data_IF_061842940384
#
_entry.id   IF_061842940384
#
_cell.length_a   1.000
_cell.length_b   1.000
_cell.length_c   1.000
_cell.angle_alpha   90.00
_cell.angle_beta   90.00
_cell.angle_gamma   90.00
#
_symmetry.space_group_name_H-M   'P 1'
#
loop_
_entity.id
_entity.type
_entity.pdbx_description
1 polymer ?
#
# COMPACT_ATOMS: atom_id res chain seq x y z
N UNK A 1 8.69 -3.13 -18.01
CA UNK A 1 7.89 -1.89 -16.75
C UNK A 1 8.15 -0.61 -17.12
N UNK A 2 6.69 0.15 -17.11
CA UNK A 2 6.69 1.36 -17.66
C UNK A 2 7.68 2.57 -16.38
N UNK A 3 8.71 2.97 -16.83
CA UNK A 3 9.40 4.42 -15.12
C UNK A 3 8.01 5.02 -14.40
N UNK A 4 6.86 5.44 -15.79
CA UNK A 4 6.15 6.51 -14.87
C UNK A 4 5.43 6.27 -14.39
N UNK A 5 5.44 4.43 -13.77
CA UNK A 5 4.79 4.10 -12.60
C UNK A 5 5.19 3.57 -11.55
N UNK A 6 6.73 4.40 -10.94
CA UNK A 6 7.30 4.40 -10.82
C UNK A 6 7.11 5.39 -9.41
N UNK A 7 6.19 5.53 -8.10
CA UNK A 7 5.89 7.02 -7.31
C UNK A 7 7.14 7.87 -7.53
N UNK A 8 8.52 7.43 -6.94
CA UNK A 8 9.39 8.28 -6.56
C UNK A 8 10.02 9.07 -8.51
N UNK A 9 10.16 9.92 -8.05
CA UNK A 9 10.72 11.04 -9.29
C UNK A 9 11.94 10.26 -9.10
N UNK A 10 12.83 10.16 -8.18
CA UNK A 10 14.04 10.10 -7.93
C UNK A 10 14.44 8.46 -8.11
N UNK A 11 13.75 7.47 -7.90
CA UNK A 11 13.99 6.38 -8.10
C UNK A 11 14.16 6.40 -9.58
N UNK A 12 13.19 6.74 -10.25
CA UNK A 12 12.44 6.95 -11.54
C UNK A 12 13.90 7.54 -12.08
N UNK A 13 14.38 8.47 -11.91
CA UNK A 13 15.38 8.89 -12.85
C UNK A 13 16.72 8.01 -12.32
N UNK A 14 17.17 7.69 -11.60
CA UNK A 14 17.63 6.75 -10.90
C UNK A 14 18.16 5.41 -11.90
N UNK A 15 16.76 4.82 -12.20
CA UNK A 15 16.28 3.53 -12.85
C UNK A 15 16.56 4.08 -14.72
N UNK A 16 16.35 4.99 -15.16
CA UNK A 16 16.43 5.65 -16.46
C UNK A 16 18.23 5.81 -16.82
N UNK A 17 18.49 6.35 -15.28
CA UNK A 17 20.06 7.04 -15.98
C UNK A 17 20.83 5.24 -15.99
N UNK A 18 20.34 4.65 -15.35
CA UNK A 18 20.71 2.80 -15.41
C UNK A 18 20.77 2.37 -16.37
N UNK A 19 19.20 2.88 -17.33
CA UNK A 19 18.98 2.00 -18.37
C UNK A 19 18.28 1.15 -18.18
N UNK A 20 17.84 0.77 -16.68
CA UNK A 20 17.20 -0.52 -16.31
C UNK A 20 16.52 -1.10 -16.52
N UNK A 21 16.18 -2.43 -17.75
CA UNK A 21 14.75 -3.14 -18.21
C UNK A 21 14.63 -3.95 -17.04
N UNK A 22 13.57 -3.91 -16.27
CA UNK A 22 12.41 -4.56 -15.69
C UNK A 22 12.16 -6.16 -16.87
N UNK A 23 12.31 -6.98 -16.07
CA UNK A 23 11.80 -8.21 -16.52
C UNK A 23 10.31 -8.35 -16.18
N UNK A 24 9.64 -9.03 -17.19
CA UNK A 24 8.06 -9.34 -17.03
C UNK A 24 7.63 -9.35 -15.82
N UNK A 25 8.51 -10.55 -15.17
CA UNK A 25 7.96 -11.02 -14.00
C UNK A 25 8.27 -9.83 -12.80
N UNK A 26 9.17 -9.08 -13.05
CA UNK A 26 9.31 -8.14 -12.15
C UNK A 26 8.14 -6.83 -12.27
N UNK A 27 8.06 -6.75 -13.81
CA UNK A 27 6.68 -5.74 -13.62
C UNK A 27 5.22 -6.15 -13.41
N UNK A 28 5.33 -7.20 -13.46
CA UNK A 28 3.84 -8.51 -12.64
C UNK A 28 3.46 -8.23 -11.16
N UNK A 29 4.90 -8.32 -10.73
CA UNK A 29 5.17 -8.11 -8.91
C UNK A 29 4.91 -6.26 -8.51
N UNK A 30 4.85 -5.76 -9.32
CA UNK A 30 5.04 -4.53 -9.38
C UNK A 30 3.76 -4.10 -9.47
N UNK A 31 3.15 -4.10 -10.36
CA UNK A 31 1.73 -3.89 -10.64
C UNK A 31 0.76 -4.55 -9.59
N UNK A 32 1.29 -5.85 -9.28
CA UNK A 32 0.18 -6.70 -7.94
C UNK A 32 -0.13 -5.70 -6.97
N UNK A 33 1.60 -5.30 -6.47
CA UNK A 33 1.48 -4.50 -5.03
C UNK A 33 1.36 -3.10 -5.49
N UNK A 34 1.68 -2.53 -6.43
CA UNK A 34 1.25 -1.42 -6.72
C UNK A 34 -0.35 -0.71 -6.25
N UNK A 35 -0.54 0.17 -4.56
CA UNK A 35 -1.61 0.67 -4.14
C UNK A 35 -1.78 1.47 -4.33
N UNK A 36 -1.24 2.43 -5.76
CA UNK A 36 -2.04 3.47 -6.19
C UNK A 36 -3.04 3.69 -7.44
N UNK A 37 -2.56 2.43 -7.97
CA UNK A 37 -3.09 2.12 -9.05
C UNK A 37 -4.79 1.05 -8.92
N UNK A 38 -5.72 1.98 -9.58
CA UNK A 38 -7.09 1.49 -9.34
C UNK A 38 -7.12 -0.45 -9.26
N UNK A 39 -7.97 -0.93 -8.69
CA UNK A 39 -8.19 -2.47 -9.21
C UNK A 39 -8.66 -3.13 -10.98
N UNK A 40 -9.29 -2.24 -11.55
CA UNK A 40 -9.70 -2.29 -12.84
C UNK A 40 -8.29 -2.14 -13.91
N UNK A 41 -7.52 -0.77 -13.53
CA UNK A 41 -6.30 -1.07 -14.18
C UNK A 41 -4.79 -1.75 -14.18
N UNK A 42 -4.89 -2.12 -12.42
CA UNK A 42 -4.15 -3.26 -12.74
C UNK A 42 -4.55 -4.58 -13.14
N UNK A 43 -5.61 -5.21 -13.24
CA UNK A 43 -6.23 -6.17 -13.87
C UNK A 43 -5.70 -5.98 -15.86
N UNK A 44 -6.34 -4.62 -16.46
CA UNK A 44 -5.90 -4.60 -17.70
C UNK A 44 -4.56 -4.80 -18.00
N UNK A 45 -3.60 -3.87 -17.16
CA UNK A 45 -2.03 -4.03 -17.65
C UNK A 45 -1.75 -5.77 -17.50
N UNK A 46 -2.14 -6.45 -16.65
CA UNK A 46 -1.46 -7.90 -16.08
C UNK A 46 -2.20 -8.75 -17.48
N UNK A 47 -3.13 -8.32 -18.04
CA UNK A 47 -4.13 -9.27 -19.14
C UNK A 47 -3.04 -8.70 -20.46
N UNK A 48 -2.38 -7.43 -20.46
CA UNK A 48 -1.84 -6.87 -21.51
C UNK A 48 -0.69 -7.71 -21.76
N UNK A 49 0.28 -7.60 -20.43
CA UNK A 49 1.59 -8.51 -20.14
C UNK A 49 1.43 -10.08 -20.04
N UNK A 50 0.11 -10.94 -19.75
CA UNK A 50 0.09 -11.98 -20.54
C UNK A 50 0.09 -11.96 -21.46
N UNK A 51 -0.59 -11.19 -22.64
CA UNK A 51 -0.41 -11.19 -24.08
C UNK A 51 0.60 -11.26 -24.68
N UNK A 52 1.68 -10.57 -24.20
CA UNK A 52 2.68 -9.75 -24.69
C UNK A 52 4.02 -10.82 -24.22
N UNK A 53 4.22 -11.61 -23.36
CA UNK A 53 5.16 -11.99 -22.61
C UNK A 53 5.46 -13.59 -23.11
N UNK A 54 6.33 -13.90 -23.52
CA UNK A 54 7.14 -14.90 -23.72
C UNK A 54 7.39 -15.87 -22.82
N UNK A 55 7.61 -15.37 -21.31
CA UNK A 55 7.06 -16.28 -19.97
C UNK A 55 5.86 -16.98 -20.15
N UNK A 56 5.66 -18.05 -20.82
CA UNK A 56 4.90 -18.98 -20.70
C UNK A 56 4.42 -19.36 -18.71
N UNK A 57 5.39 -19.42 -18.11
CA UNK A 57 4.83 -19.99 -16.60
C UNK A 57 4.32 -18.58 -15.91
N UNK A 58 4.90 -17.29 -16.34
CA UNK A 58 3.93 -15.92 -15.91
C UNK A 58 2.68 -15.74 -16.50
N UNK A 59 3.14 -16.25 -17.98
CA UNK A 59 1.38 -15.99 -18.22
C UNK A 59 0.38 -17.05 -17.82
N UNK A 60 0.73 -18.05 -17.65
CA UNK A 60 -0.29 -18.78 -16.76
C UNK A 60 -0.85 -18.61 -15.77
N UNK A 61 0.37 -17.79 -14.34
CA UNK A 61 0.21 -17.64 -13.38
C UNK A 61 -0.83 -16.31 -13.37
N UNK A 62 -0.70 -15.15 -14.26
CA UNK A 62 -1.00 -14.17 -14.68
C UNK A 62 -3.04 -14.73 -15.04
N UNK A 63 -3.47 -15.39 -15.76
CA UNK A 63 -4.33 -16.23 -16.54
C UNK A 63 -5.05 -16.48 -15.30
N UNK A 64 -4.33 -17.56 -14.61
CA UNK A 64 -4.96 -18.30 -13.18
C UNK A 64 -5.40 -16.97 -12.19
N UNK A 65 -4.39 -16.17 -11.73
CA UNK A 65 -5.32 -14.90 -11.15
C UNK A 65 -6.50 -14.47 -11.43
N UNK A 66 -6.42 -13.83 -13.10
CA UNK A 66 -7.57 -13.56 -13.19
C UNK A 66 -8.87 -14.35 -13.29
N UNK A 67 -8.47 -15.10 -14.15
CA UNK A 67 -9.77 -15.80 -14.17
C UNK A 67 -10.44 -16.53 -12.39
N UNK A 68 -9.49 -17.20 -11.57
CA UNK A 68 -9.72 -17.41 -10.26
C UNK A 68 -10.69 -15.67 -9.61
N UNK A 69 -10.23 -14.72 -10.06
CA UNK A 69 -10.66 -13.75 -8.98
C UNK A 69 -11.65 -13.44 -9.89
N UNK A 70 -12.39 -13.44 -11.55
CA UNK A 70 -13.59 -13.25 -11.88
C UNK A 70 -14.81 -14.23 -11.13
N UNK A 71 -14.21 -15.28 -11.18
CA UNK A 71 -14.84 -16.37 -10.41
C UNK A 71 -15.53 -16.59 -9.17
N UNK A 72 -14.18 -15.68 -8.39
CA UNK A 72 -14.80 -15.21 -6.62
C UNK A 72 -15.55 -14.36 -6.41
N UNK A 73 -15.34 -13.02 -7.48
CA UNK A 73 -16.42 -11.85 -7.95
C UNK A 73 -17.70 -12.22 -8.11
N UNK A 74 -17.88 -13.67 -8.90
CA UNK A 74 -19.29 -14.13 -9.40
C UNK A 74 -19.77 -14.81 -8.18
N UNK A 75 -19.21 -15.26 -7.45
CA UNK A 75 -19.81 -16.29 -6.31
C UNK A 75 -19.93 -15.38 -5.36
N UNK A 76 -19.35 -14.42 -4.73
CA UNK A 76 -19.53 -13.20 -3.94
C UNK A 76 -20.59 -12.50 -4.42
N UNK A 77 -21.15 -12.18 -5.57
CA UNK A 77 -22.26 -11.34 -6.10
C UNK A 77 -23.59 -12.88 -6.46
N UNK A 78 -23.45 -13.82 -5.91
CA UNK A 78 -24.71 -14.72 -5.92
C UNK A 78 -25.71 -14.60 -4.91
N UNK A 79 -26.68 -14.37 -5.17
CA UNK A 79 -27.77 -14.59 -3.82
C UNK A 79 -27.80 -15.77 -3.62
N UNK A 80 -28.25 -16.30 -2.61
CA UNK A 80 -28.09 -17.47 -2.51
C UNK A 80 -29.14 -18.15 -0.88
N UNK A 81 -30.69 -18.78 -0.71
CA UNK A 81 -31.26 -18.59 0.56
C UNK A 81 -30.35 -18.52 1.53
N UNK A 82 -30.80 -17.83 2.77
CA UNK A 82 -30.25 -17.28 3.47
C UNK A 82 -28.71 -16.94 3.87
N UNK A 83 -28.47 -16.11 2.25
CA UNK A 83 -27.44 -14.86 2.51
C UNK A 83 -28.46 -13.85 1.98
N UNK A 84 -27.36 -12.59 2.81
CA UNK A 84 -27.76 -11.25 2.79
C UNK A 84 -26.60 -10.38 2.65
N UNK A 85 -26.54 -9.20 2.25
CA UNK A 85 -25.62 -8.06 1.68
C UNK A 85 -25.30 -7.29 2.40
N UNK A 86 -24.64 -6.99 3.54
CA UNK A 86 -24.91 -5.45 4.29
C UNK A 86 -23.68 -3.95 3.55
N UNK A 87 -23.90 -3.39 3.95
CA UNK A 87 -22.81 -2.15 3.66
C UNK A 87 -22.64 -1.34 4.54
N UNK A 88 -21.43 -1.30 4.78
CA UNK A 88 -20.82 -0.40 5.95
C UNK A 88 -19.69 0.76 5.49
N UNK A 89 -19.52 2.25 5.70
CA UNK A 89 -18.90 3.00 5.76
C UNK A 89 -17.51 3.45 6.29
N UNK A 90 -17.40 2.41 7.28
CA UNK A 90 -15.79 2.44 8.33
C UNK A 90 -15.27 1.13 8.16
N UNK A 91 -14.24 0.71 8.83
CA UNK A 91 -13.60 -0.39 8.89
C UNK A 91 -13.99 -1.43 10.57
N UNK A 92 -14.65 -0.28 11.45
CA UNK A 92 -15.23 -1.06 12.70
C UNK A 92 -16.53 -1.67 12.39
N UNK A 93 -16.50 -3.38 12.44
CA UNK A 93 -16.78 -4.06 12.57
C UNK A 93 -18.19 -3.91 13.77
N UNK A 94 -19.01 -2.85 13.16
CA UNK A 94 -20.19 -2.91 14.31
C UNK A 94 -21.36 -3.98 14.22
N UNK A 95 -21.52 -4.55 15.09
CA UNK A 95 -23.20 -5.17 15.25
C UNK A 95 -24.03 -5.09 14.21
N UNK A 96 -24.25 -5.71 13.53
CA UNK A 96 -25.32 -5.47 12.28
C UNK A 96 -26.65 -5.34 12.61
N UNK A 97 -26.70 -3.87 12.70
CA UNK A 97 -28.65 -3.82 12.41
C UNK A 97 -29.21 -4.33 11.39
N UNK A 98 -29.64 -4.96 11.52
CA UNK A 98 -30.83 -5.39 10.54
C UNK A 98 -31.54 -4.11 9.70
N UNK A 99 -31.09 -2.85 9.99
CA UNK A 99 -31.63 -1.87 8.77
C UNK A 99 -30.41 -1.81 7.53
N UNK A 100 -29.59 -2.38 8.07
CA UNK A 100 -28.19 -1.98 6.46
C UNK A 100 -28.04 -3.29 6.09
N UNK A 101 -29.04 -3.99 5.89
CA UNK A 101 -28.86 -5.54 4.90
C UNK A 101 -29.89 -5.44 3.67
N UNK A 102 -29.46 -5.88 2.35
CA UNK A 102 -30.33 -6.19 1.26
C UNK A 102 -29.90 -7.73 1.22
N UNK A 103 -30.71 -7.87 0.37
CA UNK A 103 -31.36 -8.72 -0.43
C UNK A 103 -30.59 -9.74 -1.56
N UNK A 104 -29.90 -9.04 -2.14
CA UNK A 104 -28.96 -8.43 -3.40
C UNK A 104 -27.66 -7.78 -3.25
N UNK A 105 -26.63 -7.90 -3.84
CA UNK A 105 -24.97 -7.30 -4.17
C UNK A 105 -25.86 -6.13 -4.52
N UNK A 106 -26.45 -5.73 -5.64
CA UNK A 106 -26.71 -4.56 -6.47
C UNK A 106 -27.32 -3.71 -5.48
N UNK A 107 -28.35 -4.05 -4.40
CA UNK A 107 -29.18 -3.63 -3.56
C UNK A 107 -28.16 -2.57 -2.71
N UNK A 108 -27.29 -3.46 -2.15
CA UNK A 108 -25.95 -2.79 -1.65
C UNK A 108 -25.13 -2.06 -2.14
N UNK A 109 -24.94 -2.52 -3.35
CA UNK A 109 -24.08 -1.59 -3.91
C UNK A 109 -24.35 0.07 -4.60
N UNK A 110 -26.16 0.08 -5.05
CA UNK A 110 -26.71 0.84 -4.93
C UNK A 110 -26.60 1.55 -3.96
N UNK A 111 -27.02 1.35 -2.50
CA UNK A 111 -27.03 2.06 -0.92
C UNK A 111 -25.69 2.64 -1.24
N UNK A 112 -24.46 1.82 -0.96
CA UNK A 112 -22.90 2.31 -0.56
C UNK A 112 -22.82 3.33 -1.78
N UNK A 113 -23.10 3.96 -3.26
CA UNK A 113 -22.82 4.88 -3.90
C UNK A 113 -23.77 5.78 -3.45
N UNK A 114 -25.01 5.40 -2.80
CA UNK A 114 -25.66 7.04 -2.27
C UNK A 114 -25.14 7.47 -1.16
N UNK A 115 -24.06 6.96 -0.52
CA UNK A 115 -23.39 8.01 0.80
C UNK A 115 -22.48 8.37 0.67
N UNK A 116 -22.27 8.99 -0.31
CA UNK A 116 -20.89 9.85 -1.28
C UNK A 116 -19.48 9.58 -0.38
N UNK A 117 -18.87 8.09 0.13
CA UNK A 117 -18.25 7.94 0.46
C UNK A 117 -17.46 6.71 0.39
N UNK A 118 -16.32 6.59 0.85
CA UNK A 118 -15.87 4.70 0.72
C UNK A 118 -16.22 3.69 0.93
N UNK A 119 -16.67 3.27 0.86
CA UNK A 119 -17.87 2.22 1.51
C UNK A 119 -16.97 0.54 1.06
N UNK A 120 -17.71 -0.17 2.00
CA UNK A 120 -17.67 -2.35 1.93
C UNK A 120 -18.71 -2.75 2.16
N UNK A 121 -19.20 -3.77 0.97
CA UNK A 121 -19.77 -4.82 1.26
C UNK A 121 -19.55 -6.21 1.78
N UNK A 122 -20.32 -6.52 2.91
CA UNK A 122 -20.30 -7.98 3.16
C UNK A 122 -21.58 -8.94 3.27
N UNK A 123 -21.14 -9.99 3.03
CA UNK A 123 -21.84 -11.11 2.86
C UNK A 123 -21.79 -11.87 3.83
N UNK A 124 -23.56 -11.54 4.58
CA UNK A 124 -23.60 -11.78 5.70
C UNK A 124 -24.45 -13.41 5.66
N UNK A 125 -24.44 -14.19 6.32
CA UNK A 125 -25.11 -15.47 6.59
C UNK A 125 -26.56 -15.27 7.47
N UNK A 126 -27.77 -15.35 7.52
CA UNK A 126 -28.57 -15.52 8.09
C UNK A 126 -28.57 -16.92 9.26
N UNK A 127 -28.51 -16.42 10.49
CA UNK A 127 -28.28 -17.58 11.69
C UNK A 127 -29.96 -17.75 11.75
N UNK A 128 -30.30 -18.82 12.38
CA UNK A 128 -31.20 -19.42 13.00
C UNK A 128 -31.73 -18.44 14.33
N UNK A 129 -31.13 -17.90 14.59
CA UNK A 129 -31.74 -16.98 15.94
C UNK A 129 -31.69 -15.36 14.87
N UNK A 130 -32.88 -14.64 14.76
CA UNK A 130 -33.47 -13.53 14.20
C UNK A 130 -32.41 -12.12 14.95
N UNK A 131 -31.94 -12.21 15.59
CA UNK A 131 -31.18 -11.30 16.43
C UNK A 131 -29.87 -11.26 16.43
N UNK A 132 -29.00 -12.27 15.95
CA UNK A 132 -27.57 -12.26 15.31
C UNK A 132 -26.83 -12.83 14.27
N UNK A 133 -27.18 -11.68 13.29
CA UNK A 133 -26.19 -11.94 12.16
C UNK A 133 -24.94 -12.14 12.83
N UNK A 134 -24.04 -13.57 12.50
CA UNK A 134 -22.83 -13.62 13.26
C UNK A 134 -22.44 -14.34 12.48
N UNK A 135 -21.42 -14.21 10.70
CA UNK A 135 -20.02 -14.15 10.27
C UNK A 135 -20.24 -13.77 8.83
N UNK A 136 -19.01 -12.35 9.26
CA UNK A 136 -18.63 -11.68 7.77
C UNK A 136 -18.14 -12.89 6.97
N UNK A 137 -18.79 -13.67 6.51
CA UNK A 137 -17.89 -14.53 5.42
C UNK A 137 -16.78 -13.77 4.51
N UNK A 138 -17.33 -12.85 3.68
CA UNK A 138 -16.28 -12.21 2.64
C UNK A 138 -16.67 -10.24 2.71
N UNK A 139 -15.92 -9.68 2.59
CA UNK A 139 -15.61 -8.36 2.14
C UNK A 139 -15.29 -8.01 0.69
N UNK A 140 -16.08 -6.57 0.24
CA UNK A 140 -15.72 -6.45 -1.07
C UNK A 140 -15.32 -4.52 -1.37
N UNK A 141 -14.55 -4.10 -0.68
CA UNK A 141 -13.99 -2.69 -0.64
C UNK A 141 -14.49 -1.87 -1.70
N UNK A 142 -14.92 -1.12 -1.43
CA UNK A 142 -15.10 0.19 -3.50
C UNK A 142 -15.02 1.44 -2.56
N UNK A 143 -14.23 2.71 -3.76
CA UNK A 143 -14.57 3.65 -3.86
C UNK A 143 -16.06 4.60 -3.99
N UNK A 144 -16.25 5.76 -3.16
CA UNK A 144 -17.19 6.54 -3.37
C UNK A 144 -18.05 6.29 -4.65
N UNK A 145 -17.57 5.94 -5.91
CA UNK A 145 -18.06 6.24 -6.81
C UNK A 145 -18.34 4.71 -7.37
N UNK A 146 -17.98 3.32 -6.23
CA UNK A 146 -18.92 2.39 -6.32
C UNK A 146 -17.40 1.28 -7.32
N UNK A 147 -16.24 1.66 -7.63
CA UNK A 147 -15.33 0.51 -8.02
C UNK A 147 -14.78 0.12 -7.04
N UNK A 148 -13.87 -1.17 -7.67
CA UNK A 148 -13.54 -1.87 -6.68
C UNK A 148 -12.30 -1.36 -6.19
N UNK A 149 -12.33 -1.07 -5.32
CA UNK A 149 -10.69 -0.85 -4.50
C UNK A 149 -9.17 -2.34 -3.88
N UNK A 150 -10.16 -2.84 -3.34
CA UNK A 150 -9.59 -4.02 -2.85
C UNK A 150 -10.70 -5.12 -2.79
N UNK A 151 -10.19 -6.68 -3.03
CA UNK A 151 -10.56 -8.07 -3.26
C UNK A 151 -9.65 -8.75 -2.69
N UNK A 152 -8.52 -8.43 -1.56
CA UNK A 152 -7.67 -9.41 -0.84
C UNK A 152 -8.83 -10.28 0.30
N UNK A 153 -9.69 -9.97 0.80
CA UNK A 153 -10.59 -9.81 1.72
C UNK A 153 -11.83 -11.11 1.17
N UNK A 154 -11.88 -11.19 -0.17
CA UNK A 154 -12.44 -12.24 -0.96
C UNK A 154 -12.12 -13.60 -1.18
N UNK A 155 -10.40 -13.37 -0.36
CA UNK A 155 -9.37 -14.50 -0.84
C UNK A 155 -9.07 -15.13 0.43
N UNK A 156 -8.69 -14.61 1.32
CA UNK A 156 -7.99 -15.06 2.44
C UNK A 156 -8.55 -16.14 3.46
N UNK A 157 -10.23 -16.68 3.11
CA UNK A 157 -11.19 -17.12 3.37
C UNK A 157 -10.76 -19.01 3.35
N UNK A 158 -10.33 -19.03 1.56
CA UNK A 158 -9.54 -20.38 1.31
C UNK A 158 -8.74 -20.79 1.76
N UNK A 159 -8.73 -21.14 2.89
CA UNK A 159 -7.44 -21.91 3.68
C UNK A 159 -7.35 -22.83 2.59
N UNK A 160 -6.57 -23.60 2.20
CA UNK A 160 -6.00 -24.19 0.72
C UNK A 160 -4.51 -23.88 0.36
N UNK A 161 -4.26 -24.73 -0.26
CA UNK A 161 -2.47 -24.80 -0.81
C UNK A 161 -1.91 -23.62 -2.00
N UNK A 162 -3.35 -22.84 -2.22
CA UNK A 162 -2.87 -21.84 -2.75
C UNK A 162 -1.76 -20.53 -2.07
N UNK A 163 -1.36 -20.74 -0.68
CA UNK A 163 -0.47 -20.13 0.25
C UNK A 163 0.90 -20.59 0.12
N UNK A 164 0.92 -22.24 -0.12
CA UNK A 164 2.13 -22.84 0.15
C UNK A 164 3.37 -22.30 -1.02
N UNK A 165 2.34 -22.21 -2.20
CA UNK A 165 3.34 -21.47 -3.55
C UNK A 165 3.63 -20.31 -4.05
N UNK A 166 2.75 -19.59 -3.13
CA UNK A 166 2.54 -17.99 -3.58
C UNK A 166 3.87 -17.21 -3.19
N UNK A 167 5.26 -17.79 -2.95
CA UNK A 167 6.44 -17.62 -2.88
C UNK A 167 6.86 -17.40 -3.96
N UNK A 168 6.58 -18.39 -5.19
CA UNK A 168 7.30 -19.24 -6.33
C UNK A 168 6.32 -18.48 -7.89
N UNK A 169 5.41 -17.67 -6.99
CA UNK A 169 4.25 -16.81 -8.37
C UNK A 169 4.84 -15.73 -8.00
N UNK A 170 4.25 -15.18 -9.62
CA UNK A 170 4.46 -13.45 -9.24
C UNK A 170 3.45 -12.64 -8.10
N UNK A 171 2.35 -13.29 -7.33
CA UNK A 171 1.65 -12.46 -6.49
C UNK A 171 2.42 -12.52 -5.35
N UNK A 172 3.22 -13.69 -4.85
CA UNK A 172 4.26 -13.09 -3.52
C UNK A 172 5.88 -13.19 -3.94
N UNK A 173 5.97 -12.90 -5.10
CA UNK A 173 7.10 -12.35 -5.54
C UNK A 173 7.63 -10.97 -4.78
N UNK A 174 8.75 -10.92 -4.52
CA UNK A 174 9.27 -9.54 -3.94
C UNK A 174 10.22 -9.13 -4.91
N UNK A 175 10.03 -7.51 -5.55
CA UNK A 175 10.53 -6.74 -6.19
C UNK A 175 11.62 -5.93 -5.60
N UNK A 176 13.25 -6.56 -5.94
CA UNK A 176 14.44 -5.97 -5.75
C UNK A 176 14.68 -4.56 -6.45
N UNK A 177 14.58 -3.37 -6.21
CA UNK A 177 14.82 -1.87 -7.37
C UNK A 177 15.83 -1.64 -7.08
N UNK A 178 16.60 -0.71 -8.32
CA UNK A 178 17.55 -0.21 -8.29
C UNK A 178 17.25 0.95 -7.34
N UNK A 179 18.16 1.48 -6.52
CA UNK A 179 17.74 3.40 -6.17
C UNK A 179 19.08 3.76 -5.85
N UNK A 180 18.60 5.31 -5.50
CA UNK A 180 20.13 6.19 -5.84
C UNK A 180 20.25 6.15 -4.09
N UNK A 181 19.49 6.26 -2.92
CA UNK A 181 19.57 6.57 -1.51
C UNK A 181 20.71 5.17 -1.05
N UNK A 182 21.48 6.14 -0.17
CA UNK A 182 22.91 5.99 0.83
C UNK A 182 22.61 6.05 2.07
N UNK A 183 22.88 5.57 2.99
CA UNK A 183 22.84 5.40 4.29
C UNK A 183 23.26 7.35 4.61
N UNK A 184 22.35 7.58 5.62
CA UNK A 184 22.68 8.94 6.04
C UNK A 184 21.37 10.33 5.06
N UNK A 185 21.00 9.71 3.56
CA UNK A 185 20.22 10.30 2.83
C UNK A 185 18.96 10.62 3.73
N UNK A 186 18.23 11.75 3.73
CA UNK A 186 16.88 12.45 3.99
C UNK A 186 16.21 12.45 3.35
N UNK A 187 15.21 11.56 3.24
CA UNK A 187 14.46 11.11 2.30
C UNK A 187 12.32 11.74 2.48
N UNK A 188 11.97 11.42 2.29
CA UNK A 188 10.44 12.16 2.02
C UNK A 188 9.60 10.84 1.89
N UNK A 189 9.11 10.45 2.49
CA UNK A 189 7.86 9.18 2.03
C UNK A 189 6.66 9.08 1.65
N UNK A 190 6.41 8.94 0.34
CA UNK A 190 5.21 9.59 -0.68
C UNK A 190 3.67 8.79 0.03
N UNK A 191 3.99 7.56 0.66
CA UNK A 191 3.16 6.56 0.82
C UNK A 191 2.76 7.30 2.65
N UNK A 192 3.69 7.10 3.35
CA UNK A 192 2.73 8.05 4.96
C UNK A 192 3.34 9.57 5.01
N UNK A 193 3.18 10.14 3.85
CA UNK A 193 3.82 11.74 4.06
C UNK A 193 4.57 12.29 5.21
N UNK A 194 5.48 11.29 5.61
CA UNK A 194 7.13 11.56 6.60
C UNK A 194 7.90 11.87 6.20
N UNK A 195 8.75 12.72 6.85
CA UNK A 195 10.27 12.65 6.71
C UNK A 195 11.00 11.65 7.42
N UNK A 196 12.16 11.12 6.72
CA UNK A 196 13.16 10.12 7.34
C UNK A 196 14.40 10.30 6.92
N UNK A 197 15.42 9.67 7.30
CA UNK A 197 16.56 8.84 7.40
C UNK A 197 16.92 7.79 7.20
N UNK A 198 17.58 7.46 5.79
CA UNK A 198 17.84 5.72 5.50
C UNK A 198 19.31 5.07 6.50
N UNK A 199 18.71 4.40 7.33
CA UNK A 199 19.75 3.74 7.98
C UNK A 199 20.78 2.58 7.29
N UNK A 200 20.17 1.52 6.45
CA UNK A 200 20.97 0.88 5.96
C UNK A 200 21.51 1.31 4.75
N UNK A 201 22.84 0.43 4.71
CA UNK A 201 23.88 0.16 3.44
C UNK A 201 23.30 0.23 2.29
N UNK A 202 23.89 0.65 1.41
CA UNK A 202 23.28 0.74 0.01
C UNK A 202 23.77 -0.61 -0.66
N UNK A 203 22.71 -1.22 -1.16
CA UNK A 203 22.89 -2.38 -2.22
C UNK A 203 22.36 -1.82 -4.02
N UNK A 204 23.34 -2.58 -4.36
CA UNK A 204 22.54 -2.77 -5.95
C UNK A 204 20.99 -2.58 -6.13
N UNK A 205 20.31 -3.36 -5.51
CA UNK A 205 18.99 -3.31 -5.30
C UNK A 205 18.23 -3.47 -4.26
N UNK A 206 17.70 -3.39 -3.32
CA UNK A 206 17.10 -3.71 -2.39
C UNK A 206 15.32 -3.70 -2.53
N UNK A 207 15.27 -4.88 -2.21
CA UNK A 207 13.71 -5.10 -1.98
C UNK A 207 12.66 -3.75 -1.04
N UNK A 208 13.28 -3.69 0.08
CA UNK A 208 13.47 -2.77 1.35
C UNK A 208 14.39 -2.22 1.87
N UNK A 209 14.60 -0.90 2.11
CA UNK A 209 15.67 -0.25 2.53
C UNK A 209 15.00 -0.24 3.96
N UNK A 210 16.11 -0.05 5.03
CA UNK A 210 15.96 0.71 6.18
C UNK A 210 16.24 2.27 6.49
N UNK A 211 14.33 2.25 6.97
CA UNK A 211 14.44 3.92 7.15
C UNK A 211 14.06 4.40 8.44
N UNK A 212 14.51 5.34 9.16
CA UNK A 212 14.40 5.91 10.65
C UNK A 212 13.29 6.95 10.44
N UNK A 213 12.12 7.34 10.76
CA UNK A 213 11.10 8.06 10.44
C UNK A 213 10.52 9.16 11.47
N UNK A 214 10.79 10.29 11.54
CA UNK A 214 10.51 11.29 12.45
C UNK A 214 8.95 11.46 12.55
N UNK A 215 8.72 11.56 13.57
CA UNK A 215 7.26 11.71 13.74
C UNK A 215 7.15 12.55 15.48
N UNK A 216 6.41 13.72 15.02
CA UNK A 216 5.90 14.89 16.11
C UNK A 216 6.94 14.76 17.03
N UNK A 217 8.56 15.31 16.43
CA UNK A 217 9.54 15.80 16.98
C UNK A 217 10.68 14.42 17.61
N UNK A 218 10.16 12.83 17.78
CA UNK A 218 10.71 11.74 17.78
C UNK A 218 11.16 10.91 16.83
N UNK A 219 12.41 10.44 17.12
CA UNK A 219 12.28 9.17 16.04
C UNK A 219 11.81 7.96 16.30
N UNK A 220 11.07 7.30 15.12
CA UNK A 220 10.76 6.13 15.35
C UNK A 220 11.72 5.05 15.60
N UNK A 221 11.41 3.54 15.59
CA UNK A 221 12.16 2.94 15.38
C UNK A 221 12.50 2.70 13.99
N UNK A 222 13.61 1.99 13.54
CA UNK A 222 13.85 1.95 11.99
C UNK A 222 12.81 1.06 11.19
N UNK A 223 11.97 1.47 10.18
CA UNK A 223 11.23 0.74 9.24
C UNK A 223 11.44 0.07 7.83
N UNK A 224 11.35 -1.13 7.80
CA UNK A 224 11.31 -1.75 6.53
C UNK A 224 10.29 -0.80 5.16
N UNK A 225 11.32 -0.08 4.11
CA UNK A 225 10.42 0.78 3.33
C UNK A 225 10.55 0.36 1.93
N UNK A 226 9.37 0.19 0.98
CA UNK A 226 9.73 0.00 -0.46
C UNK A 226 10.51 1.03 -0.95
N UNK A 227 11.57 1.05 -1.63
CA UNK A 227 12.76 2.58 -2.09
C UNK A 227 11.75 2.80 -3.06
N UNK A 228 10.93 2.85 -4.24
CA UNK A 228 9.88 3.25 -5.15
C UNK A 228 9.20 4.51 -4.22
N UNK A 229 8.82 4.01 -2.91
CA UNK A 229 7.90 5.06 -2.11
C UNK A 229 8.64 6.41 -1.72
N UNK A 230 10.24 6.39 -1.71
CA UNK A 230 10.60 7.41 -1.11
C UNK A 230 11.59 8.77 -2.33
N UNK A 231 11.40 9.54 -1.72
CA UNK A 231 12.07 10.56 -2.65
C UNK A 231 13.31 11.46 -1.62
N UNK A 232 13.93 11.93 -2.40
CA UNK A 232 15.03 13.30 -2.06
C UNK A 232 14.03 14.02 -0.99
N UNK A 233 14.59 14.40 0.31
CA UNK A 233 13.73 15.47 0.82
C UNK A 233 13.96 16.85 0.44
N UNK A 234 12.92 17.65 0.21
CA UNK A 234 12.46 18.95 -0.65
C UNK A 234 12.17 19.39 1.03
N UNK A 235 12.90 20.68 1.82
CA UNK A 235 12.81 21.13 2.43
C UNK A 235 12.97 22.43 2.40
N UNK A 236 11.84 23.85 2.71
CA UNK A 236 12.56 25.18 2.67
C UNK A 236 13.96 25.44 3.52
N UNK A 237 14.37 26.59 3.23
CA UNK A 237 15.23 26.75 3.60
C UNK A 237 15.47 27.39 5.38
N UNK A 238 14.32 27.66 5.66
CA UNK A 238 13.68 27.91 7.10
C UNK A 238 13.58 26.41 7.65
N UNK A 239 13.56 25.15 7.01
CA UNK A 239 12.31 24.40 7.91
C UNK A 239 14.05 23.39 8.79
N UNK A 240 13.95 23.43 10.01
CA UNK A 240 14.64 23.32 10.96
C UNK A 240 15.10 21.85 11.07
N UNK A 241 14.00 21.05 10.35
CA UNK A 241 14.61 19.92 10.48
C UNK A 241 15.64 19.25 9.08
N UNK A 242 16.18 20.35 8.52
CA UNK A 242 17.72 20.63 7.75
C UNK A 242 18.64 20.12 8.43
N UNK A 243 18.79 21.20 9.69
CA UNK A 243 19.89 21.02 10.56
C UNK A 243 19.63 19.65 11.00
N UNK A 244 18.82 18.77 11.11
CA UNK A 244 18.83 17.49 11.69
C UNK A 244 19.50 16.68 10.80
N UNK A 245 18.82 16.44 9.40
CA UNK A 245 19.21 16.03 8.33
C UNK A 245 20.44 16.29 7.95
N UNK A 246 21.65 17.60 8.07
CA UNK A 246 22.44 17.47 8.10
C UNK A 246 23.26 17.13 8.94
N UNK A 247 23.14 17.50 10.11
CA UNK A 247 23.70 16.36 11.07
C UNK A 247 23.67 14.95 11.28
N UNK A 248 22.96 14.47 11.19
CA UNK A 248 22.31 12.44 10.89
C UNK A 248 23.94 12.48 9.41
N UNK A 249 23.78 13.15 8.48
CA UNK A 249 24.52 12.86 7.41
C UNK A 249 25.92 12.86 7.67
N UNK A 250 26.50 14.13 8.67
CA UNK A 250 27.68 14.58 9.48
C UNK A 250 28.35 13.31 10.21
N UNK A 251 27.27 12.69 10.96
CA UNK A 251 27.41 11.54 12.13
C UNK A 251 27.63 10.17 10.75
N UNK A 252 26.78 10.39 9.76
CA UNK A 252 26.93 8.83 9.13
C UNK A 252 28.65 9.20 7.81
N UNK A 253 29.14 10.05 7.84
CA UNK A 253 30.62 10.49 7.26
C UNK A 253 31.25 10.44 8.97
N UNK A 254 30.99 10.01 9.81
CA UNK A 254 32.48 9.93 10.41
C UNK A 254 32.37 11.05 11.14
N UNK A 255 32.04 12.52 10.87
CA UNK A 255 32.41 13.90 11.72
C UNK A 255 32.27 13.86 13.06
N UNK A 256 32.94 13.92 13.73
CA UNK A 256 32.79 13.98 15.27
C UNK A 256 32.21 15.16 16.20
N UNK A 257 31.88 16.50 14.86
CA UNK A 257 30.96 17.38 15.44
C UNK A 257 28.76 16.88 15.59
N UNK A 258 29.05 15.61 14.44
CA UNK A 258 27.53 15.58 13.53
C UNK A 258 26.90 15.27 15.33
N UNK A 259 26.91 14.63 15.88
CA UNK A 259 26.36 14.10 17.27
C UNK A 259 25.96 15.14 18.27
N UNK A 260 26.87 16.30 18.10
CA UNK A 260 26.44 17.97 19.18
C UNK A 260 25.66 18.74 18.27
N UNK A 261 25.69 18.77 17.36
CA UNK A 261 24.95 19.32 16.11
C UNK A 261 23.91 18.61 15.95
N UNK A 262 23.34 17.68 16.21
CA UNK A 262 22.13 16.70 15.89
C UNK A 262 21.29 17.07 17.66
N UNK A 263 22.45 16.83 18.45
CA UNK A 263 21.37 17.70 19.68
C UNK A 263 20.84 18.83 19.66
N UNK A 264 21.97 19.92 19.52
CA UNK A 264 21.34 21.22 19.24
C UNK A 264 20.20 21.53 18.57
N UNK A 265 20.16 20.68 16.88
CA UNK A 265 19.24 21.09 16.13
C UNK A 265 18.12 20.61 16.33
N UNK A 266 17.96 18.85 17.22
CA UNK A 266 17.23 18.41 17.80
C UNK A 266 16.08 19.41 18.95
N UNK A 267 16.85 20.11 19.61
CA UNK A 267 17.02 21.22 21.10
C UNK A 267 16.07 22.10 20.46
N UNK A 268 16.40 22.86 19.29
CA UNK A 268 15.63 24.16 18.68
C UNK A 268 14.38 23.68 17.83
N UNK A 269 14.52 22.53 17.22
CA UNK A 269 13.09 21.81 16.69
C UNK A 269 12.10 21.72 17.86
N UNK A 270 12.68 21.26 19.35
CA UNK A 270 11.43 20.68 20.43
C UNK A 270 11.18 22.02 20.81
N UNK A 271 11.87 23.12 20.65
CA UNK A 271 11.64 24.61 21.39
C UNK A 271 11.00 25.04 20.39
N UNK A 272 11.06 25.41 19.07
CA UNK A 272 10.50 26.34 18.10
C UNK A 272 8.93 25.76 17.56
N UNK A 273 8.75 24.18 18.02
CA UNK A 273 7.99 23.60 17.34
C UNK A 273 6.70 23.33 18.58
N UNK A 274 6.56 24.58 18.83
CA UNK A 274 4.76 24.33 19.39
C UNK A 274 4.02 23.85 18.31
N UNK A 275 3.77 22.79 18.46
CA UNK A 275 2.43 22.58 17.40
C UNK A 275 1.46 22.98 17.92
N UNK A 276 1.16 23.99 16.88
CA UNK A 276 -0.19 24.55 16.78
C UNK A 276 -0.36 24.33 14.98
N UNK A 277 -1.24 23.49 15.02
CA UNK A 277 -2.08 23.52 13.68
C UNK A 277 -2.04 21.79 13.04
N UNK A 278 -2.32 20.85 13.84
CA UNK A 278 -2.81 19.64 13.56
C UNK A 278 -3.17 18.73 14.87
N UNK A 279 -4.43 19.20 14.93
CA UNK A 279 -5.46 18.90 15.97
C UNK A 279 -6.42 19.65 16.05
N UNK A 280 -7.35 19.87 14.94
CA UNK A 280 -8.45 20.15 14.56
C UNK A 280 -9.02 19.53 13.84
N UNK A 281 -9.55 18.16 13.60
CA UNK A 281 -10.95 17.26 14.28
C UNK A 281 -11.89 18.43 14.73
N UNK A 282 -12.55 19.09 13.77
CA UNK A 282 -14.05 18.96 13.84
C UNK A 282 -14.70 18.22 12.74
#
# INVERSE_FOLDING_TARGET
>A
MKSEWIPSKDVRKYVEQLQYRFTDREEAVFLYRYAKMSWSEKRRHLRQLAEQTEDMTLKNEIMEHLQGEQRELRAFRKTTPGILFSCYEDEEFHESYFNNVSETYQQAKTRGIMEEEAFHICREKLMDQPEKITKNERALYFDKDGEILNTDFVWREKKGTFWDHLEERFEGGHLKMPHPFVRGDAVYDLHNKRYGIIVSEKKERDERILVMFLKKGKWLKPEMTEPWLLEYETLPNSDLRKEIFQAVKEISDQKPEGLWKLQEAIRRCNVKIKYKGENEER
#
